data_IF_208364779267
#
_entry.id   IF_208364779267
#
_cell.length_a   1.000
_cell.length_b   1.000
_cell.length_c   1.000
_cell.angle_alpha   90.00
_cell.angle_beta   90.00
_cell.angle_gamma   90.00
#
_symmetry.space_group_name_H-M   'P 1'
#
loop_
_entity.id
_entity.type
_entity.pdbx_description
1 polymer ?
#
# COMPACT_ATOMS: atom_id res chain seq x y z
N UNK A 1 39.50 -38.58 -15.18
CA UNK A 1 38.33 -37.50 -15.39
C UNK A 1 37.33 -37.88 -13.98
N UNK A 2 36.23 -36.72 -13.72
CA UNK A 2 35.25 -37.03 -12.85
C UNK A 2 35.64 -36.36 -11.40
N UNK A 3 35.80 -35.07 -11.07
CA UNK A 3 35.67 -34.55 -9.98
C UNK A 3 35.11 -33.19 -10.26
N UNK A 4 33.42 -33.10 -10.81
CA UNK A 4 32.93 -32.09 -11.17
C UNK A 4 31.30 -32.29 -10.25
N UNK A 5 30.75 -33.66 -9.79
CA UNK A 5 29.64 -33.61 -9.60
C UNK A 5 29.34 -33.33 -8.13
N UNK A 6 29.70 -33.15 -7.57
CA UNK A 6 29.50 -33.19 -6.27
C UNK A 6 29.52 -31.63 -5.41
N UNK A 7 30.04 -31.05 -6.22
CA UNK A 7 29.85 -29.15 -5.61
C UNK A 7 28.83 -28.99 -6.08
N UNK A 8 28.27 -29.13 -7.44
CA UNK A 8 27.29 -28.15 -8.21
C UNK A 8 25.88 -28.86 -7.71
N UNK A 9 25.67 -30.22 -7.02
CA UNK A 9 24.56 -30.85 -6.33
C UNK A 9 24.45 -30.08 -5.03
N UNK A 10 25.34 -29.76 -4.22
CA UNK A 10 25.42 -28.62 -3.19
C UNK A 10 25.26 -27.31 -3.59
N UNK A 11 25.39 -26.96 -4.10
CA UNK A 11 25.09 -25.71 -4.65
C UNK A 11 23.67 -25.65 -4.87
N UNK A 12 23.17 -26.10 -5.97
CA UNK A 12 22.00 -26.51 -6.49
C UNK A 12 20.90 -26.66 -5.26
N UNK A 13 21.25 -27.43 -4.51
CA UNK A 13 20.54 -27.69 -3.25
C UNK A 13 20.41 -26.48 -2.38
N UNK A 14 21.63 -25.60 -2.48
CA UNK A 14 21.67 -23.89 -1.31
C UNK A 14 20.55 -23.21 -2.18
N UNK A 15 20.42 -23.35 -3.11
CA UNK A 15 19.92 -22.40 -3.71
C UNK A 15 18.85 -22.48 -4.24
N UNK A 16 17.79 -23.82 -4.16
CA UNK A 16 16.36 -24.32 -3.80
C UNK A 16 16.03 -24.12 -2.56
N UNK A 17 16.59 -24.37 -1.52
CA UNK A 17 16.60 -23.86 -0.10
C UNK A 17 16.31 -22.84 -0.07
N UNK A 18 17.72 -21.71 -0.46
CA UNK A 18 17.25 -20.04 -0.45
C UNK A 18 15.64 -19.67 -1.31
N UNK A 19 15.24 -20.27 -2.48
CA UNK A 19 14.19 -20.24 -2.80
C UNK A 19 13.05 -20.58 -1.99
N UNK A 20 12.94 -21.97 -1.75
CA UNK A 20 11.69 -22.28 -1.09
C UNK A 20 11.60 -21.26 0.75
N UNK A 21 12.81 -20.71 1.30
CA UNK A 21 12.86 -19.99 2.40
C UNK A 21 12.27 -18.41 2.14
N UNK A 22 12.71 -18.25 1.37
CA UNK A 22 12.23 -16.40 0.18
C UNK A 22 10.78 -16.91 -0.18
N UNK A 23 9.77 -18.11 -0.57
CA UNK A 23 9.00 -17.58 -0.84
C UNK A 23 8.42 -18.28 0.22
N UNK A 24 8.48 -18.91 1.26
CA UNK A 24 7.62 -19.24 2.81
C UNK A 24 7.55 -18.17 3.28
N UNK A 25 8.60 -17.04 3.74
CA UNK A 25 8.76 -16.02 4.15
C UNK A 25 7.53 -14.94 4.14
N UNK A 26 7.56 -14.69 2.22
CA UNK A 26 6.62 -13.72 1.80
C UNK A 26 5.24 -14.18 2.27
N UNK A 27 5.14 -15.58 2.06
CA UNK A 27 3.54 -16.39 2.22
C UNK A 27 3.23 -15.94 3.65
N UNK A 28 4.38 -16.22 4.55
CA UNK A 28 4.10 -15.54 6.12
C UNK A 28 3.63 -14.29 6.68
N UNK A 29 4.19 -13.17 5.22
CA UNK A 29 3.96 -11.84 5.57
C UNK A 29 2.69 -12.14 5.42
N UNK A 30 2.01 -12.17 4.90
CA UNK A 30 0.47 -11.84 3.81
C UNK A 30 -0.36 -12.36 4.86
N UNK A 31 -0.22 -13.95 5.09
CA UNK A 31 -1.45 -14.43 5.91
C UNK A 31 -1.35 -13.45 7.65
N UNK A 32 -0.48 -13.44 8.12
CA UNK A 32 0.04 -12.60 9.52
C UNK A 32 -0.17 -11.42 9.68
N UNK A 33 -0.99 -10.62 8.26
CA UNK A 33 -1.13 -9.29 7.90
C UNK A 33 -1.85 -8.69 9.31
N UNK A 34 -1.58 -7.55 10.35
CA UNK A 34 -2.17 -7.29 11.45
C UNK A 34 -2.99 -5.84 11.09
N UNK A 35 -3.92 -5.87 11.50
CA UNK A 35 -4.73 -4.47 11.66
C UNK A 35 -3.84 -3.53 12.10
N UNK A 36 -3.63 -1.85 11.91
CA UNK A 36 -2.17 -1.37 12.01
C UNK A 36 -2.87 0.27 12.08
N UNK A 37 -2.97 0.87 12.98
CA UNK A 37 -3.80 2.67 13.04
C UNK A 37 -2.57 3.31 12.22
N UNK A 38 -3.56 4.23 11.19
CA UNK A 38 -2.74 5.38 10.29
C UNK A 38 -1.71 5.82 10.59
N UNK A 39 -0.78 6.13 11.52
CA UNK A 39 0.29 6.78 12.44
C UNK A 39 1.26 5.65 11.67
N UNK A 40 0.75 4.34 12.05
CA UNK A 40 2.34 3.49 11.46
C UNK A 40 2.40 3.25 9.41
N UNK A 41 1.63 4.34 9.03
CA UNK A 41 1.58 3.99 7.73
C UNK A 41 2.03 5.40 6.96
N UNK A 42 2.75 6.13 7.94
CA UNK A 42 3.66 7.12 7.67
C UNK A 42 5.10 7.20 6.68
N UNK A 43 5.16 7.64 6.22
CA UNK A 43 6.24 7.64 5.26
C UNK A 43 7.58 8.54 6.33
N UNK A 44 8.31 7.74 6.01
CA UNK A 44 9.37 8.83 6.66
C UNK A 44 10.29 9.36 5.61
N UNK A 45 11.45 10.49 6.35
CA UNK A 45 11.93 11.68 5.83
C UNK A 45 12.64 10.68 4.47
N UNK A 46 13.43 9.85 4.99
CA UNK A 46 14.78 9.17 3.83
C UNK A 46 13.04 9.01 2.75
N UNK A 47 12.68 8.04 3.10
CA UNK A 47 11.87 7.48 1.35
C UNK A 47 11.38 8.72 0.88
N UNK A 48 10.61 9.36 1.90
CA UNK A 48 10.04 10.89 1.18
C UNK A 48 10.95 11.54 0.14
N UNK A 49 12.22 11.49 0.37
CA UNK A 49 13.51 12.00 -0.60
C UNK A 49 13.66 11.67 -1.70
N UNK A 50 13.56 10.08 -1.59
CA UNK A 50 13.91 8.95 -2.58
C UNK A 50 13.00 9.31 -4.03
N UNK A 51 13.83 9.26 -5.57
CA UNK A 51 13.43 9.28 -6.63
C UNK A 51 12.40 8.17 -6.72
N UNK A 52 11.51 7.59 -7.46
CA UNK A 52 10.69 6.24 -7.83
C UNK A 52 11.81 5.56 -8.75
N UNK A 53 12.87 5.92 -9.36
CA UNK A 53 13.98 4.92 -9.36
C UNK A 53 14.36 4.59 -8.54
N UNK A 54 15.10 5.05 -7.36
CA UNK A 54 15.80 4.46 -6.22
C UNK A 54 14.91 3.55 -6.00
N UNK A 55 13.58 3.59 -5.41
CA UNK A 55 12.91 3.36 -4.74
C UNK A 55 13.28 0.87 -4.63
N UNK A 56 13.31 0.76 -4.17
CA UNK A 56 13.40 -0.82 -3.51
C UNK A 56 11.76 -1.12 -4.08
N UNK A 57 11.16 -2.45 -4.33
CA UNK A 57 10.31 -3.02 -4.40
C UNK A 57 9.24 -2.89 -2.89
N UNK A 58 10.09 -3.27 -2.26
CA UNK A 58 9.24 -2.62 -0.52
C UNK A 58 9.15 -1.24 -0.23
N UNK A 59 10.06 -0.60 -1.04
CA UNK A 59 9.86 0.77 -0.37
C UNK A 59 8.65 1.49 -1.42
N UNK A 60 8.60 0.82 -2.29
CA UNK A 60 7.27 0.46 -3.34
C UNK A 60 5.78 0.57 -2.19
N UNK A 61 5.61 -0.43 -2.15
CA UNK A 61 5.04 -1.12 -1.63
C UNK A 61 4.06 -0.11 -0.19
N UNK A 62 5.40 0.25 0.54
CA UNK A 62 5.57 1.32 1.79
C UNK A 62 4.75 2.94 1.45
N UNK A 63 5.16 3.28 0.15
CA UNK A 63 4.54 4.45 -0.32
C UNK A 63 2.93 4.01 -1.17
N UNK A 64 2.85 2.88 -1.47
CA UNK A 64 1.49 2.30 -2.20
C UNK A 64 0.55 2.51 -0.75
N UNK A 65 0.83 1.93 0.47
CA UNK A 65 0.33 1.90 1.85
C UNK A 65 -0.33 3.02 2.63
N UNK A 66 1.05 3.54 2.45
CA UNK A 66 0.50 5.37 3.06
C UNK A 66 -0.29 6.04 2.18
N UNK A 67 -0.65 5.49 0.95
CA UNK A 67 -1.61 6.41 -0.30
C UNK A 67 -2.95 5.72 -0.02
N UNK A 68 -2.95 4.47 -0.11
CA UNK A 68 -4.37 3.92 0.04
C UNK A 68 -4.86 4.43 1.89
N UNK A 69 -4.16 4.35 2.66
CA UNK A 69 -4.75 4.72 4.11
C UNK A 69 -4.57 5.86 3.93
N UNK A 70 -4.76 7.06 3.57
CA UNK A 70 -4.49 8.15 3.71
C UNK A 70 -5.98 8.42 3.18
N UNK A 71 -6.38 8.14 1.58
CA UNK A 71 -7.61 7.66 1.02
C UNK A 71 -8.55 7.45 1.64
N UNK A 72 -8.27 6.36 2.90
CA UNK A 72 -9.36 5.67 3.27
C UNK A 72 -9.73 6.49 4.92
N UNK A 73 -8.27 7.04 5.34
CA UNK A 73 -8.75 7.94 5.83
C UNK A 73 -10.58 9.14 6.26
N UNK A 74 -10.60 9.14 4.95
CA UNK A 74 -11.85 10.09 4.50
C UNK A 74 -13.25 8.98 5.65
N UNK A 75 -13.26 7.85 5.76
CA UNK A 75 -14.10 7.26 6.28
C UNK A 75 -14.35 7.99 7.99
N UNK A 76 -13.32 8.33 8.30
CA UNK A 76 -13.05 8.89 9.78
C UNK A 76 -13.85 10.47 9.37
N UNK A 77 -13.96 11.27 8.36
CA UNK A 77 -14.03 12.81 8.53
C UNK A 77 -15.36 13.18 8.84
N UNK A 78 -15.48 13.97 9.49
CA UNK A 78 -16.80 14.62 10.22
C UNK A 78 -17.28 15.78 9.64
N UNK A 79 -16.32 16.71 8.35
CA UNK A 79 -16.84 17.79 7.55
C UNK A 79 -16.19 17.60 5.83
N UNK A 80 -16.98 18.23 5.01
CA UNK A 80 -16.68 18.13 3.38
C UNK A 80 -15.09 18.56 3.09
N UNK A 81 -14.95 19.88 4.35
CA UNK A 81 -13.46 20.60 3.82
C UNK A 81 -12.33 19.62 4.31
N UNK A 82 -12.35 19.10 4.70
CA UNK A 82 -11.31 18.20 5.22
C UNK A 82 -11.18 17.21 4.14
N UNK A 83 -12.05 16.56 3.17
CA UNK A 83 -12.50 15.48 2.23
C UNK A 83 -11.35 16.80 1.11
N UNK A 84 -11.78 17.77 1.14
CA UNK A 84 -11.22 18.61 0.04
C UNK A 84 -9.61 18.74 -0.01
N UNK A 85 -9.05 19.08 1.28
CA UNK A 85 -7.79 19.87 1.68
C UNK A 85 -7.18 18.52 1.60
N UNK A 86 -7.52 17.00 1.90
CA UNK A 86 -6.84 15.30 2.13
C UNK A 86 -7.11 15.27 0.31
N UNK A 87 -7.65 15.75 -0.56
CA UNK A 87 -7.82 15.41 -1.64
C UNK A 87 -6.47 16.19 -2.46
N UNK A 88 -6.44 17.35 -2.31
CA UNK A 88 -5.57 18.45 -2.74
C UNK A 88 -4.21 18.11 -2.18
N UNK A 89 -4.18 17.28 -0.69
CA UNK A 89 -2.81 16.83 -0.14
C UNK A 89 -2.11 15.78 -0.78
N UNK A 90 -3.10 14.84 -1.39
CA UNK A 90 -2.48 13.18 -1.71
C UNK A 90 -2.55 13.25 -3.26
N UNK A 91 -3.76 13.46 -4.01
CA UNK A 91 -3.68 13.49 -5.23
C UNK A 91 -3.26 14.94 -6.50
N UNK A 92 -2.89 14.52 -7.41
CA UNK A 92 -1.90 15.36 -8.62
C UNK A 92 -3.24 16.35 -8.86
N UNK A 93 -4.26 15.48 -9.59
CA UNK A 93 -5.77 15.97 -9.77
C UNK A 93 -6.92 15.63 -9.48
N UNK A 94 -8.14 16.14 -9.17
CA UNK A 94 -9.67 15.81 -9.12
C UNK A 94 -9.42 14.89 -7.90
N UNK A 95 -8.54 15.08 -6.61
CA UNK A 95 -8.59 14.41 -5.62
C UNK A 95 -10.07 14.42 -4.70
N UNK A 96 -10.66 15.26 -4.84
CA UNK A 96 -12.13 15.75 -4.05
C UNK A 96 -12.70 14.75 -4.67
N UNK A 97 -13.01 15.25 -6.37
CA UNK A 97 -13.97 14.20 -6.81
C UNK A 97 -13.80 12.51 -6.70
N UNK A 98 -12.60 12.20 -6.40
CA UNK A 98 -12.22 10.81 -5.96
C UNK A 98 -12.99 10.42 -4.36
N UNK A 99 -12.42 11.07 -3.15
CA UNK A 99 -12.14 10.89 -2.33
C UNK A 99 -14.11 11.47 -1.48
N UNK A 100 -14.72 12.02 -2.09
CA UNK A 100 -15.91 12.19 -1.62
C UNK A 100 -16.77 11.22 -2.05
N UNK A 101 -16.64 10.61 -2.84
CA UNK A 101 -17.68 9.19 -3.16
C UNK A 101 -17.13 8.07 -1.55
N UNK A 102 -16.38 8.17 -0.81
CA UNK A 102 -16.15 7.50 0.18
C UNK A 102 -16.60 8.02 1.93
N UNK A 103 -17.23 9.37 1.15
CA UNK A 103 -17.70 10.42 2.58
C UNK A 103 -18.85 10.00 3.28
N UNK A 104 -18.47 9.40 4.67
CA UNK A 104 -19.90 9.45 5.17
C UNK A 104 -19.80 10.00 6.67
N UNK A 105 -20.02 11.19 7.14
CA UNK A 105 -20.05 12.03 7.89
C UNK A 105 -20.63 10.75 9.21
N UNK A 106 -19.40 11.11 10.49
CA UNK A 106 -19.73 10.23 11.57
C UNK A 106 -20.23 9.08 12.11
N UNK A 107 -19.23 8.17 10.38
CA UNK A 107 -19.73 7.01 10.62
C UNK A 107 -18.75 5.44 11.25
N UNK A 108 -17.77 5.99 11.02
CA UNK A 108 -16.54 5.38 11.59
C UNK A 108 -15.66 5.95 12.92
N UNK A 109 -14.89 5.77 13.26
CA UNK A 109 -13.83 5.96 14.62
C UNK A 109 -12.98 5.18 14.86
N UNK A 110 -11.42 5.57 15.07
CA UNK A 110 -10.89 4.29 15.27
C UNK A 110 -10.02 3.69 14.50
N UNK A 111 -10.06 4.17 12.66
CA UNK A 111 -9.45 3.01 11.79
C UNK A 111 -8.71 2.72 12.38
N UNK A 112 -8.66 1.29 11.64
CA UNK A 112 -7.08 1.00 11.46
C UNK A 112 -7.11 -0.55 10.26
N UNK A 113 -6.26 -0.21 9.49
CA UNK A 113 -5.62 -0.50 8.03
C UNK A 113 -5.29 -1.85 7.94
N UNK A 114 -5.36 -3.07 6.70
CA UNK A 114 -4.58 -4.43 6.66
C UNK A 114 -4.26 -4.32 5.67
N UNK A 115 -3.31 -4.28 4.60
CA UNK A 115 -3.21 -5.01 2.93
C UNK A 115 -3.01 -5.68 3.27
N UNK A 116 -3.16 -6.81 1.88
CA UNK A 116 -3.12 -8.45 1.11
C UNK A 116 -2.74 -8.10 -0.43
N UNK A 117 -2.25 -8.85 -0.38
CA UNK A 117 -2.20 -9.29 -2.38
C UNK A 117 -1.60 -8.22 -2.70
N UNK A 118 -0.53 -7.71 -2.34
CA UNK A 118 -0.04 -6.40 -3.03
C UNK A 118 1.36 -6.32 -3.93
N UNK A 119 0.70 -5.70 -4.69
CA UNK A 119 1.41 -6.00 -6.06
C UNK A 119 2.16 -4.87 -6.58
N UNK A 120 3.48 -5.05 -7.02
CA UNK A 120 3.94 -3.41 -7.85
C UNK A 120 3.98 -3.96 -9.19
N UNK A 121 3.25 -2.79 -10.15
CA UNK A 121 3.61 -3.29 -11.70
C UNK A 121 3.91 -1.90 -12.57
N UNK A 122 3.78 -1.45 -13.59
CA UNK A 122 4.31 -0.52 -14.37
C UNK A 122 4.96 0.55 -13.84
N UNK A 123 6.39 -0.26 -13.46
CA UNK A 123 7.57 0.32 -12.49
C UNK A 123 8.16 1.50 -13.83
N UNK A 124 8.32 2.80 -13.71
CA UNK A 124 9.24 4.05 -14.30
C UNK A 124 9.92 4.55 -13.75
N UNK A 125 10.70 5.43 -14.41
CA UNK A 125 11.61 6.14 -13.65
C UNK A 125 10.66 7.36 -12.76
N UNK A 126 9.60 7.62 -13.30
CA UNK A 126 8.58 8.72 -12.29
C UNK A 126 7.27 8.04 -12.13
N UNK A 127 7.10 6.99 -11.98
CA UNK A 127 5.82 6.50 -11.81
C UNK A 127 5.76 5.11 -11.59
N UNK A 128 4.98 4.22 -10.77
CA UNK A 128 4.56 3.20 -10.36
C UNK A 128 3.40 2.82 -10.11
N UNK A 129 2.74 1.53 -10.74
CA UNK A 129 1.49 0.80 -9.77
C UNK A 129 1.33 0.13 -8.91
N UNK A 130 0.73 0.49 -7.82
CA UNK A 130 0.21 -0.24 -6.52
C UNK A 130 -0.85 -0.71 -6.75
N UNK A 131 -1.59 -2.16 -6.52
CA UNK A 131 -2.34 -2.80 -6.41
C UNK A 131 -2.54 -3.45 -5.35
N UNK A 132 -3.62 -3.36 -4.13
CA UNK A 132 -3.41 -4.65 -3.14
C UNK A 132 -4.87 -4.34 -2.91
N UNK A 133 -5.91 -5.35 -1.79
CA UNK A 133 -6.80 -5.24 -1.30
C UNK A 133 -6.54 -4.86 0.19
N UNK A 134 -7.18 -3.82 0.63
CA UNK A 134 -7.54 -2.95 2.01
C UNK A 134 -8.38 -3.49 2.26
N UNK A 135 -8.20 -3.96 3.54
CA UNK A 135 -9.17 -3.94 4.44
C UNK A 135 -9.36 -2.96 5.79
N UNK A 136 -10.11 -2.47 6.29
CA UNK A 136 -10.81 -0.77 6.56
C UNK A 136 -11.25 -1.11 7.83
N UNK A 137 -10.85 -1.17 9.24
CA UNK A 137 -12.20 -1.85 10.22
C UNK A 137 -11.71 -0.43 11.38
N UNK A 138 -13.04 -0.01 11.99
CA UNK A 138 -13.74 0.75 12.55
C UNK A 138 -14.66 0.54 13.60
N UNK A 139 -14.79 1.33 14.23
CA UNK A 139 -15.94 1.25 15.02
C UNK A 139 -17.24 2.22 14.44
N UNK A 140 -18.12 1.30 14.35
CA UNK A 140 -19.85 2.30 13.84
C UNK A 140 -20.49 1.34 14.98
N UNK A 141 -21.20 2.69 15.48
CA UNK A 141 -22.13 2.48 16.43
C UNK A 141 -22.18 1.71 17.49
N UNK A 142 -20.58 1.74 18.19
CA UNK A 142 -20.48 0.99 18.95
C UNK A 142 -19.80 -0.26 18.88
N UNK A 143 -19.83 -0.88 17.48
CA UNK A 143 -19.11 -2.15 17.29
C UNK A 143 -18.09 -2.01 16.13
N UNK A 144 -17.40 -3.13 16.29
CA UNK A 144 -16.57 -3.28 15.01
C UNK A 144 -16.84 -3.29 13.88
N UNK A 145 -16.75 -2.70 13.00
CA UNK A 145 -17.31 -3.63 11.79
C UNK A 145 -15.96 -2.80 10.75
N UNK A 146 -15.85 -3.55 9.33
CA UNK A 146 -15.06 -4.02 8.79
C UNK A 146 -15.29 -4.09 6.85
N UNK A 147 -14.43 -3.29 6.27
CA UNK A 147 -14.78 -2.99 5.08
C UNK A 147 -13.78 -4.12 4.10
N UNK A 148 -13.79 -4.34 2.98
CA UNK A 148 -12.78 -5.04 1.74
C UNK A 148 -12.96 -4.05 0.46
N UNK A 149 -12.20 -3.47 0.23
CA UNK A 149 -11.77 -2.64 -0.93
C UNK A 149 -10.61 -3.24 -1.97
N UNK A 150 -10.76 -3.56 -2.78
CA UNK A 150 -9.87 -3.69 -3.65
C UNK A 150 -9.44 -2.10 -4.63
N UNK A 151 -8.10 -2.08 -4.27
CA UNK A 151 -7.55 -0.77 -4.68
C UNK A 151 -5.74 -0.77 -5.98
N UNK A 152 -6.51 -0.05 -6.93
CA UNK A 152 -5.31 0.02 -8.23
C UNK A 152 -5.04 1.48 -7.77
N UNK A 153 -3.77 2.21 -7.58
CA UNK A 153 -3.30 3.54 -7.44
C UNK A 153 -2.40 3.62 -8.30
N UNK A 154 -2.08 4.90 -9.39
CA UNK A 154 -0.78 5.13 -10.00
C UNK A 154 -0.04 6.32 -8.98
N UNK A 155 1.09 6.48 -8.64
CA UNK A 155 1.95 7.27 -7.81
C UNK A 155 3.07 7.56 -8.92
N UNK A 156 3.34 8.89 -8.59
CA UNK A 156 4.11 9.78 -9.42
C UNK A 156 4.85 10.55 -8.17
N UNK A 157 5.86 11.18 -9.06
CA UNK A 157 6.77 12.02 -8.24
C UNK A 157 7.12 13.34 -8.80
N UNK A 158 6.02 14.53 -8.15
CA UNK A 158 5.83 16.11 -8.52
C UNK A 158 6.58 16.43 -8.01
N UNK A 159 7.56 17.62 -8.09
CA UNK A 159 8.03 18.58 -7.46
C UNK A 159 8.93 17.61 -6.17
N UNK A 160 9.52 16.65 -6.08
CA UNK A 160 10.62 15.88 -5.04
C UNK A 160 9.19 15.41 -3.94
N UNK A 161 7.60 15.85 -4.45
CA UNK A 161 6.31 15.06 -3.57
C UNK A 161 5.52 14.01 -4.19
N UNK A 162 5.52 12.83 -3.82
CA UNK A 162 5.07 11.86 -4.21
C UNK A 162 3.58 11.96 -4.08
N UNK A 163 2.59 12.10 -5.44
CA UNK A 163 1.17 11.91 -5.34
C UNK A 163 0.65 10.54 -6.31
N UNK A 164 -0.35 10.46 -5.72
CA UNK A 164 -2.08 9.65 -7.03
C UNK A 164 -2.07 10.80 -7.84
N UNK A 165 -1.77 10.02 -8.91
CA UNK A 165 -1.67 10.13 -10.52
C UNK A 165 -3.37 9.91 -10.94
N UNK A 166 -3.76 8.86 -10.57
CA UNK A 166 -4.80 7.73 -11.15
C UNK A 166 -5.01 6.71 -9.73
N UNK A 167 -6.80 6.42 -9.70
CA UNK A 167 -7.16 5.88 -8.03
C UNK A 167 -8.57 5.44 -9.24
N UNK A 168 -8.43 3.40 -9.16
CA UNK A 168 -9.45 2.53 -9.05
C UNK A 168 -9.83 2.18 -8.29
N UNK A 169 -10.90 2.10 -7.92
CA UNK A 169 -11.47 1.47 -6.33
C UNK A 169 -12.48 0.57 -6.58
N UNK A 170 -13.08 -0.26 -6.04
CA UNK A 170 -14.21 -1.35 -6.17
C UNK A 170 -13.94 -2.05 -4.92
N UNK A 171 -15.32 -1.99 -4.50
CA UNK A 171 -16.33 -2.87 -3.25
C UNK A 171 -16.31 -4.38 -3.85
N UNK A 172 -15.68 -4.92 -3.04
CA UNK A 172 -16.21 -6.46 -3.09
C UNK A 172 -17.35 -7.24 -2.31
#
# INVERSE_FOLDING_TARGET
MKRGGSITKKRLFIISLCIAFGLFWSYKEEVFASFKPIDQYGLNNELKNKSIETLTHNEMKKVGEHFVTEQLSVFEFNNKEDVKRKGEEIFLNRGYDRLIENYYPNRFRDLAYKFTNEDIREVTDESFRYQTVAYVAGTENGKRSEMKLNYEIKIVKVNNIFKVLEQKQYVQ
#
